data_IF_672134828986
#
_entry.id   IF_672134828986
#
_cell.length_a   1.000
_cell.length_b   1.000
_cell.length_c   1.000
_cell.angle_alpha   90.00
_cell.angle_beta   90.00
_cell.angle_gamma   90.00
#
_symmetry.space_group_name_H-M   'P 1'
#
loop_
_entity.id
_entity.type
_entity.pdbx_description
1 polymer ?
#
# COMPACT_ATOMS: atom_id res chain seq x y z
N UNK A 1 4.20 8.50 3.04
CA UNK A 1 3.14 7.04 3.62
C UNK A 1 2.24 7.14 2.03
N UNK A 2 2.70 5.73 1.55
CA UNK A 2 1.58 5.26 0.93
C UNK A 2 0.67 4.40 0.72
N UNK A 3 -0.14 3.85 1.73
CA UNK A 3 -0.83 3.66 2.06
C UNK A 3 -1.94 4.19 1.63
N UNK A 4 -2.59 5.26 2.04
CA UNK A 4 -3.62 5.75 1.49
C UNK A 4 -4.13 6.06 -0.09
N UNK A 5 -2.98 6.17 -0.71
CA UNK A 5 -3.57 5.96 -2.24
C UNK A 5 -3.73 4.26 -2.83
N UNK A 6 -3.18 3.45 -2.33
CA UNK A 6 -3.27 2.16 -2.39
C UNK A 6 -4.93 1.80 -1.99
N UNK A 7 -5.06 2.36 -1.02
CA UNK A 7 -6.73 1.65 -0.60
C UNK A 7 -7.80 2.53 -1.96
N UNK A 8 -7.34 3.45 -1.78
CA UNK A 8 -8.06 4.36 -3.36
C UNK A 8 -7.91 3.88 -4.53
N UNK A 9 -6.87 3.16 -4.87
CA UNK A 9 -6.66 2.48 -6.18
C UNK A 9 -7.55 1.17 -6.16
N UNK A 10 -7.36 0.73 -4.61
CA UNK A 10 -7.80 -0.94 -4.86
C UNK A 10 -9.70 -0.69 -5.07
N UNK A 11 -10.44 0.26 -4.46
CA UNK A 11 -11.85 0.41 -4.36
C UNK A 11 -12.08 0.99 -5.57
N UNK A 12 -11.50 1.17 -6.59
CA UNK A 12 -11.43 1.86 -8.20
C UNK A 12 -11.03 0.96 -9.16
N UNK A 13 -10.24 -0.16 -8.73
CA UNK A 13 -9.96 -1.25 -9.43
C UNK A 13 -8.67 -0.69 -10.56
N UNK A 14 -7.97 0.24 -10.24
CA UNK A 14 -6.77 1.06 -10.33
C UNK A 14 -5.57 0.79 -9.83
N UNK A 15 -3.87 1.11 -10.79
CA UNK A 15 -2.63 0.95 -10.49
C UNK A 15 -2.25 1.50 -9.30
N UNK A 16 -1.48 1.12 -8.30
CA UNK A 16 -1.08 2.22 -7.61
C UNK A 16 0.99 1.76 -7.36
N UNK A 17 1.69 2.54 -7.39
CA UNK A 17 3.07 2.71 -7.14
C UNK A 17 3.76 2.83 -5.43
N UNK A 18 4.37 1.68 -5.00
CA UNK A 18 4.98 2.37 -3.67
C UNK A 18 6.46 1.76 -3.61
N UNK A 19 7.52 2.92 -2.93
CA UNK A 19 8.67 2.01 -2.42
C UNK A 19 9.08 3.53 -1.92
N UNK A 20 10.43 3.43 -1.32
CA UNK A 20 10.97 4.06 -0.35
C UNK A 20 11.23 5.87 -0.56
N UNK A 21 11.12 5.93 -1.89
CA UNK A 21 10.79 6.87 -2.79
C UNK A 21 9.71 7.43 -2.42
N UNK A 22 8.61 7.22 -2.11
CA UNK A 22 7.07 7.24 -1.88
C UNK A 22 6.96 7.78 -0.23
N UNK A 23 7.67 6.70 -0.03
CA UNK A 23 7.62 6.95 1.90
C UNK A 23 8.10 5.50 2.18
N UNK A 24 8.83 5.34 3.52
CA UNK A 24 9.42 4.38 4.54
C UNK A 24 8.70 3.84 5.16
N UNK A 25 7.69 4.09 5.75
CA UNK A 25 6.30 3.55 6.73
C UNK A 25 5.42 2.82 6.52
N UNK A 26 5.05 1.97 6.62
CA UNK A 26 4.30 1.35 6.77
C UNK A 26 2.61 1.62 7.48
N UNK A 27 2.08 1.05 7.57
CA UNK A 27 0.39 0.99 7.85
C UNK A 27 0.53 1.52 9.10
N UNK A 28 1.33 0.76 9.69
CA UNK A 28 1.30 0.84 11.60
C UNK A 28 2.04 1.86 12.23
N UNK A 29 2.59 2.73 10.89
CA UNK A 29 3.62 3.72 11.13
C UNK A 29 4.98 3.65 11.60
N UNK A 30 5.26 2.04 11.22
CA UNK A 30 7.24 1.52 11.97
C UNK A 30 7.54 2.09 10.03
N UNK A 31 8.46 1.82 10.50
CA UNK A 31 9.88 1.97 9.24
C UNK A 31 9.66 0.95 8.98
N UNK A 32 8.98 0.70 7.27
CA UNK A 32 9.54 -0.74 7.06
C UNK A 32 10.72 -0.81 6.35
N UNK A 33 11.34 -2.34 6.32
CA UNK A 33 12.58 -2.60 6.01
C UNK A 33 12.97 -2.44 4.87
N UNK A 34 12.63 -2.42 3.94
CA UNK A 34 12.71 -1.91 2.37
C UNK A 34 11.87 -1.89 1.78
N UNK A 35 11.81 -1.50 0.32
CA UNK A 35 10.87 -1.81 -0.96
C UNK A 35 10.07 -3.17 -0.89
N UNK A 36 10.67 -4.27 -0.50
CA UNK A 36 9.56 -5.40 -0.37
C UNK A 36 8.40 -5.60 0.66
N UNK A 37 8.40 -4.53 1.89
CA UNK A 37 7.87 -4.73 2.99
C UNK A 37 7.02 -3.99 2.52
N UNK A 38 6.78 -2.87 1.50
CA UNK A 38 6.10 -1.85 1.26
C UNK A 38 5.08 -2.28 0.20
N UNK A 39 5.71 -3.27 -0.84
CA UNK A 39 4.83 -4.29 -1.26
C UNK A 39 4.22 -5.24 -0.93
N UNK A 40 4.30 -5.85 0.10
CA UNK A 40 3.71 -6.53 0.96
C UNK A 40 2.66 -6.41 1.63
N UNK A 41 2.95 -4.88 2.39
CA UNK A 41 1.66 -4.35 2.70
C UNK A 41 0.80 -3.25 1.52
N UNK A 42 1.34 -3.46 0.63
CA UNK A 42 0.20 -3.04 -0.56
C UNK A 42 -0.51 -4.21 -1.19
N UNK A 43 0.20 -5.11 -1.06
CA UNK A 43 -0.92 -5.98 -1.84
C UNK A 43 -1.91 -6.63 -0.92
N UNK A 44 -1.89 -6.49 0.82
CA UNK A 44 -2.59 -7.20 1.54
C UNK A 44 -3.52 -5.90 1.27
N UNK A 45 -3.78 -4.59 1.77
CA UNK A 45 -4.44 -3.70 1.39
C UNK A 45 -5.12 -3.59 -0.04
N UNK A 46 -4.52 -4.15 -1.11
CA UNK A 46 -5.18 -4.22 -2.11
C UNK A 46 -6.09 -4.92 -2.15
N UNK A 47 -5.50 -6.07 -1.71
CA UNK A 47 -6.49 -7.76 -1.74
C UNK A 47 -7.84 -7.12 -0.81
N UNK A 48 -7.54 -6.61 0.27
CA UNK A 48 -8.47 -6.14 1.08
C UNK A 48 -9.45 -5.21 0.62
N UNK A 49 -9.41 -4.37 0.15
CA UNK A 49 -9.91 -3.19 -0.78
C UNK A 49 -11.31 -3.56 -2.05
N UNK A 50 -10.41 -5.14 -2.57
CA UNK A 50 -11.19 -5.50 -3.65
C UNK A 50 -12.37 -6.45 -2.98
N UNK A 51 -12.57 -7.07 -2.03
CA UNK A 51 -13.63 -7.67 -1.47
C UNK A 51 -14.93 -6.90 -0.83
N UNK A 52 -14.05 -5.22 -0.53
CA UNK A 52 -15.27 -4.55 0.23
C UNK A 52 -15.92 -3.79 -1.43
N UNK A 53 -15.87 -3.66 -2.19
CA UNK A 53 -16.62 -2.75 -3.30
C UNK A 53 -17.21 -3.99 -4.24
#
# INVERSE_FOLDING_TARGET
TGGPFVERAAARNLSARVGLEDGKHLPDGSVAAGNAALVAAAVTIYRAGRWRG
#
